data_IF_687277728553
#
_entry.id   IF_687277728553
#
_cell.length_a   1.000
_cell.length_b   1.000
_cell.length_c   1.000
_cell.angle_alpha   90.00
_cell.angle_beta   90.00
_cell.angle_gamma   90.00
#
_symmetry.space_group_name_H-M   'P 1'
#
loop_
_entity.id
_entity.type
_entity.pdbx_description
1 polymer ?
#
# COMPACT_ATOMS: atom_id res chain seq x y z
N UNK A 1 -17.45 -20.86 -1.73
CA UNK A 1 -16.82 -19.94 -2.09
C UNK A 1 -16.15 -19.52 -0.53
N UNK A 2 -14.92 -19.95 -0.41
CA UNK A 2 -13.90 -19.03 0.82
C UNK A 2 -13.65 -17.88 0.52
N UNK A 3 -14.43 -16.84 1.18
CA UNK A 3 -13.70 -15.50 1.38
C UNK A 3 -12.47 -14.94 1.28
N UNK A 4 -11.52 -15.64 0.20
CA UNK A 4 -10.57 -15.26 0.75
C UNK A 4 -9.48 -13.92 0.84
N UNK A 5 -9.49 -13.42 2.40
CA UNK A 5 -9.35 -11.79 2.48
C UNK A 5 -7.90 -11.94 1.94
N UNK A 6 -8.13 -10.56 1.10
CA UNK A 6 -6.98 -10.38 0.29
C UNK A 6 -5.48 -9.82 0.85
N UNK A 7 -4.21 -10.73 0.00
CA UNK A 7 -3.36 -10.97 0.62
C UNK A 7 -1.99 -10.54 -0.37
N UNK A 8 -1.24 -10.37 -0.27
CA UNK A 8 0.23 -9.64 -1.46
C UNK A 8 -0.10 -10.92 -2.73
N UNK A 9 -0.53 -12.23 -2.86
CA UNK A 9 -0.40 -12.59 -3.79
C UNK A 9 -1.87 -12.68 -4.36
N UNK A 10 -2.81 -12.19 -4.16
CA UNK A 10 -4.03 -12.01 -4.44
C UNK A 10 -5.15 -11.11 -4.18
N UNK A 11 -4.95 -9.89 -4.49
CA UNK A 11 -6.07 -8.71 -4.49
C UNK A 11 -6.24 -7.78 -5.40
N UNK A 12 -7.79 -7.72 -5.97
CA UNK A 12 -8.10 -7.45 -6.90
C UNK A 12 -8.85 -5.66 -6.65
N UNK A 13 -9.45 -4.84 -7.68
CA UNK A 13 -10.24 -3.88 -7.83
C UNK A 13 -12.05 -4.09 -7.41
N UNK A 14 -12.26 -5.05 -6.47
CA UNK A 14 -13.34 -5.34 -6.91
C UNK A 14 -13.51 -5.62 -5.18
N UNK A 15 -12.60 -5.56 -4.90
CA UNK A 15 -12.31 -5.04 -2.90
C UNK A 15 -13.11 -4.24 -2.30
N UNK A 16 -14.09 -4.27 -1.53
CA UNK A 16 -14.53 -3.21 -0.50
C UNK A 16 -13.43 -2.09 -0.16
N UNK A 17 -12.61 -2.84 0.73
CA UNK A 17 -11.31 -2.07 1.22
C UNK A 17 -10.51 -1.40 1.09
N UNK A 18 -10.70 -1.83 -0.37
CA UNK A 18 -9.94 -0.42 -1.28
C UNK A 18 -11.07 1.15 -1.63
N UNK A 19 -11.76 0.95 -0.98
CA UNK A 19 -12.68 2.30 -0.83
C UNK A 19 -12.64 2.95 0.60
N UNK A 20 -12.50 4.02 0.91
CA UNK A 20 -12.33 4.92 1.96
C UNK A 20 -13.19 4.72 2.46
N UNK A 21 -13.24 4.84 3.96
CA UNK A 21 -14.42 4.77 5.25
C UNK A 21 -15.62 6.08 4.87
N UNK A 22 -14.76 6.85 4.34
CA UNK A 22 -15.95 7.73 3.88
C UNK A 22 -16.75 8.06 2.50
N UNK A 23 -16.12 6.82 1.78
CA UNK A 23 -16.44 6.56 0.08
C UNK A 23 -16.46 7.71 -0.92
N UNK A 24 -15.32 8.80 -0.50
CA UNK A 24 -14.87 9.68 -1.28
C UNK A 24 -14.02 9.44 -2.19
N UNK A 25 -12.93 8.35 -2.27
CA UNK A 25 -11.68 7.83 -2.56
C UNK A 25 -11.64 6.13 -2.81
N UNK A 26 -11.66 6.21 -3.61
CA UNK A 26 -10.71 4.46 -4.18
C UNK A 26 -9.37 4.43 -4.77
N UNK A 27 -8.81 3.21 -4.12
CA UNK A 27 -7.57 2.89 -4.33
C UNK A 27 -8.12 1.52 -6.25
N UNK A 28 -7.52 1.77 -6.65
CA UNK A 28 -7.19 1.31 -8.32
C UNK A 28 -5.87 0.92 -9.00
N UNK A 29 -6.24 -0.79 -9.11
CA UNK A 29 -4.86 -0.85 -9.31
C UNK A 29 -4.97 -1.21 -10.86
N UNK A 30 -3.92 -1.26 -11.53
CA UNK A 30 -3.42 -1.36 -13.14
C UNK A 30 -2.09 -2.35 -13.32
N UNK A 31 -2.06 -3.04 -14.46
CA UNK A 31 -1.41 -4.11 -14.72
C UNK A 31 -0.71 -4.57 -13.71
N UNK A 32 -1.51 -5.67 -12.62
CA UNK A 32 -1.09 -6.70 -11.78
C UNK A 32 -0.64 -7.73 -12.34
N UNK A 33 0.36 -7.64 -11.65
CA UNK A 33 1.78 -8.87 -12.36
C UNK A 33 2.61 -9.38 -11.21
N UNK A 34 2.77 -11.14 -11.68
CA UNK A 34 3.81 -11.47 -10.40
C UNK A 34 5.02 -10.56 -10.54
N UNK A 35 5.63 -10.37 -9.48
CA UNK A 35 6.96 -9.91 -9.83
C UNK A 35 8.20 -10.96 -10.33
N UNK A 36 7.71 -11.99 -9.94
CA UNK A 36 8.59 -13.36 -10.12
C UNK A 36 7.04 -14.68 -10.37
N UNK A 37 7.79 -15.63 -10.97
CA UNK A 37 6.75 -16.97 -10.78
C UNK A 37 6.23 -17.34 -8.93
N UNK A 38 5.18 -17.39 -8.97
CA UNK A 38 4.56 -17.38 -7.52
C UNK A 38 5.47 -16.61 -6.31
N UNK A 39 5.84 -15.29 -7.13
CA UNK A 39 6.17 -14.09 -6.04
C UNK A 39 4.72 -13.10 -5.57
N UNK A 40 4.87 -12.49 -4.72
CA UNK A 40 3.42 -11.66 -4.57
C UNK A 40 3.44 -10.59 -6.04
N UNK A 41 2.33 -10.15 -6.24
CA UNK A 41 1.76 -9.45 -7.46
C UNK A 41 2.03 -7.65 -6.88
N UNK A 42 2.05 -6.80 -7.84
CA UNK A 42 2.65 -5.43 -8.43
C UNK A 42 1.73 -5.07 -9.30
N UNK A 43 1.73 -3.47 -9.68
CA UNK A 43 0.98 -2.96 -10.73
C UNK A 43 1.19 -1.25 -10.43
N UNK A 44 0.67 -0.72 -11.37
CA UNK A 44 0.11 0.38 -11.20
C UNK A 44 -0.67 0.90 -10.43
N UNK A 45 -0.53 1.91 -9.21
CA UNK A 45 -1.87 2.29 -8.46
C UNK A 45 -1.98 3.45 -8.74
N UNK A 46 -3.67 3.87 -8.64
CA UNK A 46 -3.66 4.99 -8.34
C UNK A 46 -4.81 4.94 -7.12
N UNK A 47 -5.37 6.89 -7.53
CA UNK A 47 -6.58 7.06 -6.10
C UNK A 47 -7.57 7.68 -7.12
N UNK A 48 -8.70 6.93 -7.23
CA UNK A 48 -9.80 7.63 -7.82
C UNK A 48 -10.61 8.32 -6.62
N UNK A 49 -10.61 9.57 -7.20
CA UNK A 49 -11.89 10.90 -6.69
C UNK A 49 -13.08 10.79 -6.92
N UNK A 50 -14.09 11.06 -6.33
CA UNK A 50 -15.24 11.03 -6.28
C UNK A 50 -15.79 11.45 -7.98
N UNK A 51 -15.35 12.65 -8.41
CA UNK A 51 -15.31 13.01 -9.94
C UNK A 51 -14.71 11.83 -10.84
N UNK A 52 -14.61 10.94 -10.11
CA UNK A 52 -13.64 9.79 -11.46
C UNK A 52 -12.46 10.18 -12.07
N UNK A 53 -11.79 11.22 -11.81
CA UNK A 53 -10.55 11.67 -11.92
C UNK A 53 -9.41 10.72 -11.23
N UNK A 54 -8.30 10.12 -11.78
CA UNK A 54 -7.70 9.56 -11.19
C UNK A 54 -5.89 9.84 -10.82
N UNK A 55 -5.33 9.99 -10.10
CA UNK A 55 -4.14 10.28 -9.39
C UNK A 55 -3.04 9.16 -9.01
N UNK A 56 -2.08 9.40 -10.27
CA UNK A 56 -1.25 8.20 -9.56
C UNK A 56 -0.60 8.20 -8.19
N UNK A 57 -0.44 7.33 -7.44
CA UNK A 57 0.17 7.19 -6.27
C UNK A 57 1.66 6.77 -6.76
N UNK A 58 1.78 5.54 -7.45
CA UNK A 58 3.37 5.04 -7.82
C UNK A 58 2.86 3.92 -9.22
N UNK A 59 3.95 3.71 -9.63
CA UNK A 59 3.77 2.95 -10.69
C UNK A 59 4.23 1.38 -10.18
N UNK A 60 4.55 1.24 -9.09
CA UNK A 60 4.84 -0.44 -8.90
C UNK A 60 4.86 -0.44 -7.35
N UNK A 61 3.13 -0.44 -6.98
CA UNK A 61 2.66 -0.72 -5.87
C UNK A 61 2.35 -2.54 -5.53
N UNK A 62 2.78 -2.52 -4.40
CA UNK A 62 1.81 -4.25 -3.82
C UNK A 62 0.49 -3.89 -3.31
N UNK A 63 0.13 -5.28 -2.32
CA UNK A 63 -1.24 -4.92 -1.97
C UNK A 63 -1.23 -5.94 -1.07
N UNK A 64 -2.54 -6.47 -0.45
CA UNK A 64 -3.79 -4.84 -0.02
C UNK A 64 -2.86 -3.96 0.60
N UNK A 65 -3.24 -2.57 0.01
CA UNK A 65 -3.65 -1.38 1.03
C UNK A 65 -4.22 -1.47 2.57
N UNK A 66 -4.48 -0.45 3.11
CA UNK A 66 -5.06 -0.15 4.46
C UNK A 66 -5.68 1.42 4.58
N UNK A 67 -6.80 1.41 4.70
CA UNK A 67 -7.25 2.95 5.19
C UNK A 67 -7.00 2.88 6.62
N UNK A 68 -6.89 3.87 6.86
CA UNK A 68 -6.97 5.01 8.35
C UNK A 68 -8.54 4.66 8.61
N UNK A 69 -8.65 4.66 10.23
CA UNK A 69 -10.53 4.50 10.13
C UNK A 69 -11.04 5.91 9.77
N UNK A 70 -10.09 6.74 9.96
CA UNK A 70 -11.22 8.68 9.44
C UNK A 70 -10.59 8.56 8.07
N UNK A 71 -10.27 7.88 7.18
CA UNK A 71 -10.03 7.60 5.64
C UNK A 71 -9.70 8.60 5.01
N UNK A 72 -8.59 9.73 5.97
CA UNK A 72 -7.83 10.62 4.96
C UNK A 72 -6.44 10.20 4.98
N UNK A 73 -5.70 8.73 5.60
CA UNK A 73 -4.74 8.36 5.60
C UNK A 73 -4.95 6.88 4.66
N UNK A 74 -3.66 6.88 4.20
CA UNK A 74 -4.21 5.47 2.97
C UNK A 74 -2.27 4.64 3.21
N UNK A 75 -2.15 3.23 3.85
CA UNK A 75 -1.05 2.90 3.97
C UNK A 75 -0.62 1.65 2.56
N UNK A 76 0.08 2.20 1.82
CA UNK A 76 0.44 0.97 0.39
C UNK A 76 1.36 0.65 0.62
N UNK A 77 1.90 -0.75 0.42
CA UNK A 77 3.51 -0.79 -0.22
C UNK A 77 4.12 -0.53 -1.83
N UNK A 78 4.97 -0.26 -1.23
CA UNK A 78 5.69 -0.02 -2.82
C UNK A 78 6.96 -0.72 -2.69
N UNK A 79 6.79 -1.13 -4.15
CA UNK A 79 7.90 -2.36 -4.84
C UNK A 79 9.38 -0.93 -5.14
N UNK A 80 10.22 -1.29 -4.61
CA UNK A 80 11.52 -0.35 -4.86
C UNK A 80 12.54 -1.10 -5.00
N UNK A 81 13.25 -0.73 -5.82
CA UNK A 81 14.47 -1.25 -6.53
C UNK A 81 16.12 -0.82 -5.59
N UNK A 82 16.81 -1.40 -4.84
CA UNK A 82 17.73 -0.54 -3.93
C UNK A 82 19.00 -1.41 -4.60
N UNK A 83 20.12 -0.93 -4.80
CA UNK A 83 20.98 -1.38 -5.88
C UNK A 83 21.57 -2.77 -4.70
N UNK A 84 21.77 -2.70 -3.69
CA UNK A 84 22.40 -3.43 -2.84
C UNK A 84 21.57 -4.71 -2.24
N UNK A 85 20.45 -4.03 -2.47
CA UNK A 85 19.17 -5.12 -1.69
C UNK A 85 18.66 -6.28 -2.65
N UNK A 86 18.25 -5.44 -4.32
CA UNK A 86 17.47 -6.03 -5.14
C UNK A 86 16.12 -5.41 -4.77
N UNK A 87 15.08 -6.29 -5.07
CA UNK A 87 13.42 -5.82 -5.11
C UNK A 87 13.58 -5.53 -3.55
N UNK A 88 13.00 -4.98 -3.29
CA UNK A 88 12.09 -4.89 -1.79
C UNK A 88 11.05 -3.96 -1.54
N UNK A 89 10.20 -4.12 -0.35
CA UNK A 89 9.03 -3.33 -0.29
C UNK A 89 9.65 -1.98 0.44
N UNK A 90 8.91 -0.76 0.85
CA UNK A 90 8.88 0.39 1.47
C UNK A 90 7.30 0.45 1.82
N UNK A 91 6.66 0.99 3.23
CA UNK A 91 5.30 1.51 3.16
C UNK A 91 5.38 2.69 2.62
N UNK A 92 4.53 3.27 1.71
CA UNK A 92 3.79 4.86 1.10
C UNK A 92 2.67 4.54 2.19
N UNK A 93 2.62 6.31 2.49
CA UNK A 93 1.27 6.57 3.05
C UNK A 93 0.84 7.57 2.79
N UNK A 94 -0.58 7.76 1.78
CA UNK A 94 -1.19 9.04 1.09
C UNK A 94 -2.10 9.28 1.89
N UNK A 95 -1.64 11.05 2.39
CA UNK A 95 -2.50 11.87 2.87
C UNK A 95 -3.35 12.48 1.86
N UNK A 96 -4.80 12.19 1.41
CA UNK A 96 -5.48 12.26 0.78
C UNK A 96 -6.17 13.88 0.81
N UNK A 97 -5.85 14.69 2.06
CA UNK A 97 -6.16 16.23 2.37
C UNK A 97 -5.20 16.77 1.45
N UNK A 98 -3.99 16.52 2.07
CA UNK A 98 -3.50 17.31 1.13
C UNK A 98 -2.46 16.94 0.10
N UNK A 99 -2.68 15.45 -0.53
CA UNK A 99 -2.71 14.85 -1.61
C UNK A 99 -0.99 14.70 -1.79
N UNK A 100 -0.51 14.37 -0.95
CA UNK A 100 1.01 13.93 0.12
C UNK A 100 1.22 12.61 -0.50
N UNK A 101 2.02 12.08 -0.77
CA UNK A 101 2.79 10.67 -0.45
C UNK A 101 3.90 10.49 0.08
N UNK A 102 3.77 9.97 1.50
CA UNK A 102 5.28 9.88 2.75
C UNK A 102 5.48 8.47 2.19
N UNK A 103 7.07 8.04 1.58
CA UNK A 103 7.88 6.82 1.82
C UNK A 103 8.82 6.82 2.54
N UNK A 104 8.50 5.71 3.47
CA UNK A 104 9.04 5.42 4.72
C UNK A 104 10.63 4.54 4.10
N UNK A 105 11.75 5.14 4.87
CA UNK A 105 12.93 4.79 4.81
C UNK A 105 13.32 3.15 4.73
N UNK A 106 12.54 2.38 5.96
CA UNK A 106 12.37 1.28 6.16
C UNK A 106 11.98 -0.02 5.33
N UNK A 107 12.95 -1.19 5.14
CA UNK A 107 12.92 -2.10 3.71
C UNK A 107 12.10 -3.24 4.84
N UNK A 108 11.18 -3.83 3.77
CA UNK A 108 10.73 -4.99 4.13
C UNK A 108 10.72 -5.87 2.73
N UNK A 109 10.35 -7.22 2.98
CA UNK A 109 10.66 -8.42 1.95
C UNK A 109 9.08 -8.30 1.00
N UNK A 110 8.01 -8.98 2.25
CA UNK A 110 7.01 -8.43 1.74
C UNK A 110 5.85 -8.72 2.86
N UNK A 111 4.86 -7.12 2.45
CA UNK A 111 4.45 -6.54 3.23
C UNK A 111 3.15 -7.04 3.26
N UNK A 112 2.33 -7.13 4.40
CA UNK A 112 1.08 -7.93 4.53
C UNK A 112 0.40 -7.22 5.36
N UNK A 113 -0.52 -5.90 5.16
CA UNK A 113 -1.07 -4.74 5.17
C UNK A 113 -2.32 -5.50 5.84
N UNK A 114 -2.92 -4.98 7.67
CA UNK A 114 -3.60 -5.79 7.62
C UNK A 114 -4.66 -4.33 8.56
N UNK A 115 -4.25 -3.49 9.02
CA UNK A 115 -5.09 -2.41 9.54
C UNK A 115 -3.97 -1.10 10.03
N UNK A 116 -4.83 0.04 9.08
CA UNK A 116 -4.44 1.08 9.66
C UNK A 116 -4.86 1.89 11.19
N UNK A 117 -4.40 2.15 12.14
CA UNK A 117 -5.42 2.97 12.95
C UNK A 117 -4.37 4.00 13.67
N UNK A 118 -5.54 5.54 13.60
CA UNK A 118 -4.50 6.81 14.00
C UNK A 118 -2.81 6.75 13.33
N UNK A 119 -1.62 6.46 13.67
CA UNK A 119 -0.64 6.38 13.20
C UNK A 119 0.17 5.37 12.96
N UNK A 120 -0.67 4.04 13.32
CA UNK A 120 -0.04 2.45 13.50
C UNK A 120 -0.45 2.19 12.22
N UNK A 121 0.62 1.22 11.38
CA UNK A 121 -0.32 0.31 10.60
C UNK A 121 0.26 -0.73 11.14
N UNK A 122 -0.49 -1.66 11.10
CA UNK A 122 -0.37 -3.05 11.66
C UNK A 122 -0.55 -4.66 10.67
N UNK A 123 0.45 -5.29 10.33
CA UNK A 123 0.13 -6.54 9.77
C UNK A 123 1.42 -7.58 9.79
N UNK A 124 2.43 -8.07 8.91
CA UNK A 124 3.05 -9.21 8.69
C UNK A 124 3.93 -8.29 8.00
N UNK A 125 5.64 -8.97 8.14
CA UNK A 125 6.76 -8.92 6.75
C UNK A 125 6.71 -10.35 6.97
N UNK A 126 6.81 -10.77 5.37
CA UNK A 126 7.09 -12.31 4.84
C UNK A 126 5.91 -13.32 5.55
N UNK A 127 4.43 -12.98 4.82
CA UNK A 127 3.53 -13.32 5.83
C UNK A 127 3.62 -15.32 5.81
N UNK A 128 4.18 -15.56 4.76
CA UNK A 128 4.50 -16.89 4.02
C UNK A 128 5.73 -17.56 4.77
N UNK A 129 7.10 -17.28 4.62
CA UNK A 129 8.34 -17.67 5.65
C UNK A 129 9.14 -16.29 6.52
N UNK A 130 9.39 -16.57 7.33
CA UNK A 130 9.63 -16.29 8.66
C UNK A 130 8.80 -14.85 8.90
N UNK A 131 7.53 -15.33 9.09
CA UNK A 131 6.87 -14.15 9.32
C UNK A 131 6.85 -13.21 10.69
N UNK A 132 6.85 -12.38 10.54
CA UNK A 132 7.46 -11.06 12.10
C UNK A 132 5.98 -10.42 11.38
N UNK A 133 6.00 -10.52 12.77
CA UNK A 133 4.55 -9.30 13.39
C UNK A 133 4.93 -7.33 13.35
N UNK A 134 4.23 -6.88 12.18
CA UNK A 134 4.76 -5.37 12.09
C UNK A 134 3.66 -4.74 12.50
N UNK A 135 4.69 -3.30 13.43
CA UNK A 135 4.27 -2.49 14.03
C UNK A 135 4.89 -1.29 13.65
N UNK A 136 3.99 -0.60 12.84
CA UNK A 136 4.80 0.66 12.40
C UNK A 136 4.31 1.72 12.56
N UNK A 137 4.79 3.18 13.32
CA UNK A 137 4.43 4.37 13.52
C UNK A 137 4.87 5.13 12.88
N UNK A 138 3.91 5.56 12.17
CA UNK A 138 4.17 6.65 11.03
C UNK A 138 4.86 7.80 11.56
N UNK A 139 5.01 8.48 12.88
CA UNK A 139 5.29 9.58 13.69
C UNK A 139 6.71 9.38 14.05
N UNK A 140 6.89 7.99 14.28
CA UNK A 140 8.58 7.66 14.52
C UNK A 140 9.26 7.36 13.88
N UNK A 141 9.09 6.92 12.77
CA UNK A 141 9.76 5.99 11.15
C UNK A 141 10.22 7.14 10.22
N UNK A 142 11.65 6.83 9.87
CA UNK A 142 12.40 7.86 8.99
C UNK A 142 11.69 7.67 7.87
N UNK A 143 10.70 9.24 7.20
CA UNK A 143 10.63 9.37 6.02
C UNK A 143 11.71 9.45 5.09
N UNK A 144 11.83 8.75 4.01
CA UNK A 144 12.73 8.94 2.77
C UNK A 144 12.57 9.69 1.49
N UNK A 145 10.93 9.50 1.10
CA UNK A 145 10.86 10.50 0.15
C UNK A 145 9.50 11.43 0.14
N UNK A 146 9.07 12.21 0.14
CA UNK A 146 7.91 13.16 0.11
C UNK A 146 7.76 13.42 -1.26
N UNK A 147 5.96 13.27 -2.29
CA UNK A 147 5.75 13.10 -3.21
C UNK A 147 4.48 13.94 -2.80
N UNK A 148 4.77 15.36 -3.40
CA UNK A 148 3.01 15.66 -3.87
C UNK A 148 2.62 15.31 -4.82
N UNK A 149 1.35 15.01 -4.72
CA UNK A 149 0.28 14.08 -6.10
C UNK A 149 -0.26 15.58 -6.44
N UNK A 150 -0.05 15.24 -8.54
CA UNK A 150 -0.92 16.39 -8.76
C UNK A 150 -1.64 15.50 -9.44
N UNK A 151 -3.20 16.09 -9.62
CA UNK A 151 -4.43 15.64 -10.82
C UNK A 151 -3.64 16.03 -12.02
#
# INVERSE_FOLDING_TARGET
>A
MTHNYPNPWDFHNTYKTLVSPDNYHKVVYYDLNEIAMGAPIGGQCFLETSDKKKVKINDWCGGPPAWEKDGQLLAIPIWTRKFLKGTVQQIGVLDTRNMELKIFKKTFRVLDIRSFEKTTIYGYDSPIHKTERLNFDIEKERVETLIKLTA
#
